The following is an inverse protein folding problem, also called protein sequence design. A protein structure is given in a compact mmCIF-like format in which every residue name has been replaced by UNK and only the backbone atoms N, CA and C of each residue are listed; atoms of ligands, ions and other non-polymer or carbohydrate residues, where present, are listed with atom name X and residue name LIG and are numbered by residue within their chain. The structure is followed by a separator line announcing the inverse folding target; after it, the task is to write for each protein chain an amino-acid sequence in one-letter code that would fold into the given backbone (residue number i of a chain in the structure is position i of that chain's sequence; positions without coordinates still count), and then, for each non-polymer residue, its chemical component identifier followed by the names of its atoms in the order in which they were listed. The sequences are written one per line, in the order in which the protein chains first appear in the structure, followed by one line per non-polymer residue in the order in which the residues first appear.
data_IF_469201487603
#
_entry.id   IF_469201487603
#
_cell.length_a   1.000
_cell.length_b   1.000
_cell.length_c   1.000
_cell.angle_alpha   90.00
_cell.angle_beta   90.00
_cell.angle_gamma   90.00
#
_symmetry.space_group_name_H-M   'P 1'
#
loop_
_entity.id
_entity.type
_entity.pdbx_description
1 polymer ?
#
# COMPACT_ATOMS: atom_id res chain seq x y z
N UNK A 1 -21.37 -4.48 10.20
CA UNK A 1 -20.29 -4.25 9.27
C UNK A 1 -19.13 -3.85 9.51
N UNK A 2 -18.12 -4.52 9.43
CA UNK A 2 -16.59 -4.05 9.73
C UNK A 2 -16.06 -2.69 8.79
N UNK A 3 -16.35 -1.55 9.74
CA UNK A 3 -15.48 0.16 8.76
C UNK A 3 -14.27 -0.56 8.42
N UNK A 4 -14.00 -0.42 7.27
CA UNK A 4 -12.74 -0.43 6.75
C UNK A 4 -11.54 0.34 7.17
N UNK A 5 -10.10 -0.08 7.83
CA UNK A 5 -9.47 0.88 8.09
C UNK A 5 -9.06 2.29 7.39
N UNK A 6 -9.23 2.38 5.91
CA UNK A 6 -9.05 3.46 5.39
C UNK A 6 -10.34 4.58 5.72
N UNK A 7 -11.72 3.89 5.32
CA UNK A 7 -12.54 4.77 6.11
C UNK A 7 -12.31 5.40 7.36
N UNK A 8 -12.16 4.72 8.35
CA UNK A 8 -11.33 5.40 10.01
C UNK A 8 -10.17 6.41 9.83
N UNK A 9 -8.86 6.15 8.74
CA UNK A 9 -8.18 6.82 8.32
C UNK A 9 -9.04 8.39 8.01
N UNK A 10 -9.76 7.92 6.86
CA UNK A 10 -10.33 9.27 6.69
C UNK A 10 -11.21 9.83 7.98
N UNK A 11 -11.72 9.42 8.74
CA UNK A 11 -12.81 9.98 9.51
C UNK A 11 -11.62 10.65 10.87
N UNK A 12 -10.41 9.92 10.92
CA UNK A 12 -9.71 10.34 11.90
C UNK A 12 -9.09 11.96 11.73
N UNK A 13 -8.89 12.00 10.00
CA UNK A 13 -8.25 13.37 9.42
C UNK A 13 -9.12 14.75 9.03
N UNK A 14 -10.33 14.04 9.58
CA UNK A 14 -11.40 15.27 9.71
C UNK A 14 -11.51 15.83 11.44
N UNK A 15 -10.60 15.09 11.88
CA UNK A 15 -10.79 15.08 13.41
C UNK A 15 -9.55 15.94 14.18
N UNK A 16 -8.25 15.64 13.13
CA UNK A 16 -7.16 15.88 13.49
C UNK A 16 -6.34 17.63 14.21
N UNK A 17 -7.62 18.20 13.13
CA UNK A 17 -7.21 19.63 14.24
C UNK A 17 -7.49 19.89 15.73
N UNK A 18 -7.71 18.84 16.12
CA UNK A 18 -8.57 18.71 17.75
C UNK A 18 -7.75 17.72 18.93
N UNK A 19 -6.91 17.01 17.92
CA UNK A 19 -6.48 16.20 19.56
C UNK A 19 -4.38 15.80 19.42
N UNK A 20 -4.53 15.43 20.44
CA UNK A 20 -2.78 15.37 20.60
C UNK A 20 -2.43 13.61 20.47
N UNK A 21 -3.21 12.73 20.05
CA UNK A 21 -3.48 11.33 19.55
C UNK A 21 -2.63 11.27 18.26
N UNK A 22 -2.92 12.50 17.15
CA UNK A 22 -2.26 12.26 15.80
C UNK A 22 -1.05 11.29 16.25
N UNK A 23 0.14 11.54 16.69
CA UNK A 23 1.63 10.76 17.04
C UNK A 23 1.11 8.54 16.41
N UNK A 24 0.15 8.93 17.42
CA UNK A 24 -0.06 7.15 17.35
C UNK A 24 -0.85 6.55 16.39
N UNK A 25 -1.65 7.66 15.83
CA UNK A 25 -2.22 7.29 14.06
C UNK A 25 -1.29 7.51 13.17
N UNK A 26 -0.46 8.48 13.39
CA UNK A 26 0.65 7.89 12.29
C UNK A 26 1.51 6.82 12.03
N UNK A 27 2.12 6.52 13.19
CA UNK A 27 2.41 5.00 13.43
C UNK A 27 1.89 3.77 12.89
N UNK A 28 0.48 4.18 13.15
CA UNK A 28 -0.73 3.17 12.70
C UNK A 28 -0.70 3.09 11.42
N UNK A 29 -1.00 4.01 10.59
CA UNK A 29 -0.74 4.53 9.26
C UNK A 29 0.49 3.74 8.50
N UNK A 30 1.73 4.22 9.16
CA UNK A 30 2.41 3.71 8.49
C UNK A 30 2.72 2.25 8.86
N UNK A 31 2.29 1.25 9.70
CA UNK A 31 2.37 -0.32 9.98
C UNK A 31 1.79 -1.06 8.65
N UNK A 32 -0.13 -0.05 8.81
CA UNK A 32 -0.80 -0.21 7.76
C UNK A 32 0.19 -0.81 6.36
N UNK A 33 0.41 0.51 6.01
CA UNK A 33 0.75 0.38 4.78
C UNK A 33 1.81 -0.67 4.62
N UNK A 34 3.15 -1.02 5.49
CA UNK A 34 3.62 -1.66 5.81
C UNK A 34 3.15 -2.90 4.98
N UNK A 35 2.12 -3.09 6.24
CA UNK A 35 1.81 -4.58 6.10
C UNK A 35 1.03 -4.81 4.62
N UNK A 36 0.44 -3.43 4.49
CA UNK A 36 -0.58 -3.91 2.44
C UNK A 36 0.90 -4.02 1.50
N UNK A 37 2.27 -3.48 1.73
CA UNK A 37 2.89 -3.64 0.76
C UNK A 37 3.43 -4.86 0.81
N UNK A 38 3.29 -5.70 1.67
CA UNK A 38 3.99 -6.95 2.10
C UNK A 38 2.60 -7.96 1.48
N UNK A 39 1.71 -7.90 1.66
CA UNK A 39 0.54 -8.64 1.06
C UNK A 39 0.92 -8.20 -0.34
N UNK A 40 1.22 -6.93 -1.21
CA UNK A 40 1.00 -6.80 -2.27
C UNK A 40 2.36 -7.40 -3.09
N UNK A 41 3.43 -7.83 -2.12
CA UNK A 41 4.95 -8.45 -2.93
C UNK A 41 4.47 -9.94 -2.65
N UNK A 42 3.52 -10.47 -1.45
CA UNK A 42 3.25 -11.94 -1.84
C UNK A 42 2.48 -12.29 -2.77
N UNK A 43 1.22 -11.53 -3.35
CA UNK A 43 0.37 -11.60 -4.26
C UNK A 43 1.01 -11.25 -5.58
N UNK A 44 2.28 -10.58 -5.90
CA UNK A 44 2.71 -10.41 -7.41
C UNK A 44 3.76 -11.35 -7.19
N UNK A 45 4.26 -12.71 -6.75
CA UNK A 45 4.69 -13.61 -6.17
C UNK A 45 4.05 -15.29 -6.50
N UNK A 46 2.30 -15.02 -6.44
CA UNK A 46 1.63 -15.80 -6.08
C UNK A 46 1.46 -16.05 -7.85
N UNK A 47 0.73 -14.72 -8.50
CA UNK A 47 0.70 -14.32 -9.70
C UNK A 47 2.12 -15.00 -10.35
N UNK A 48 3.09 -14.50 -10.49
CA UNK A 48 4.11 -15.41 -10.93
C UNK A 48 4.60 -16.64 -11.11
N UNK A 49 3.69 -17.41 -9.72
CA UNK A 49 3.64 -18.56 -9.63
C UNK A 49 2.73 -19.14 -10.68
N UNK A 50 1.34 -18.25 -10.95
CA UNK A 50 -0.05 -19.04 -11.37
C UNK A 50 0.41 -18.87 -13.18
N UNK A 51 1.37 -18.21 -13.60
CA UNK A 51 1.38 -17.88 -14.91
C UNK A 51 2.91 -18.64 -15.18
N UNK A 52 3.92 -19.07 -14.29
CA UNK A 52 4.49 -20.17 -14.88
C UNK A 52 3.84 -21.46 -14.90
N UNK A 53 3.48 -22.02 -13.73
CA UNK A 53 2.39 -23.58 -13.69
C UNK A 53 1.09 -23.55 -15.08
N UNK A 54 0.91 -22.98 -15.48
CA UNK A 54 0.19 -22.58 -16.73
C UNK A 54 1.30 -22.66 -17.91
N UNK A 55 2.54 -22.18 -18.11
CA UNK A 55 2.97 -22.15 -18.90
C UNK A 55 3.42 -23.91 -18.95
N UNK A 56 3.78 -24.75 -17.64
CA UNK A 56 4.16 -25.78 -17.84
C UNK A 56 3.11 -26.90 -18.61
N UNK A 57 1.86 -26.72 -18.08
CA UNK A 57 0.80 -27.48 -18.53
C UNK A 57 0.18 -27.17 -20.21
N UNK A 58 0.20 -26.12 -20.72
CA UNK A 58 0.46 -25.78 -22.04
C UNK A 58 1.61 -25.20 -23.08
N UNK A 59 1.84 -26.37 -23.86
CA UNK A 59 2.79 -26.16 -25.10
C UNK A 59 2.62 -25.29 -26.02
N UNK A 60 1.22 -24.46 -25.74
CA UNK A 60 1.10 -23.45 -27.09
C UNK A 60 0.32 -22.05 -26.06
N UNK A 61 1.29 -21.53 -25.29
CA UNK A 61 1.00 -20.16 -24.69
C UNK A 61 -0.25 -19.13 -25.00
N UNK A 62 -1.85 -18.91 -24.42
CA UNK A 62 -2.19 -17.67 -25.08
C UNK A 62 -2.01 -16.69 -23.81
N UNK A 63 -1.70 -15.54 -23.88
CA UNK A 63 -1.65 -14.81 -22.72
C UNK A 63 -3.22 -14.22 -22.06
N UNK A 64 -4.96 -14.73 -23.15
CA UNK A 64 -5.83 -14.16 -22.22
C UNK A 64 -5.81 -15.12 -21.62
N UNK A 65 -5.30 -16.51 -21.61
CA UNK A 65 -5.81 -17.22 -20.30
C UNK A 65 -5.24 -17.76 -19.58
N UNK A 66 -4.08 -16.49 -19.42
CA UNK A 66 -3.70 -16.13 -18.16
C UNK A 66 -4.41 -15.67 -17.47
N UNK A 67 -4.42 -14.35 -18.28
CA UNK A 67 -5.29 -13.22 -17.75
C UNK A 67 -6.28 -13.27 -17.32
N UNK A 68 -7.33 -14.59 -17.74
CA UNK A 68 -8.45 -14.79 -16.80
C UNK A 68 -8.37 -15.80 -15.80
N UNK A 69 -6.85 -16.19 -15.95
CA UNK A 69 -6.84 -17.51 -14.44
C UNK A 69 -6.50 -16.93 -13.48
N UNK A 70 -5.86 -15.44 -13.82
CA UNK A 70 -5.31 -14.79 -12.57
C UNK A 70 -6.12 -13.69 -12.54
N UNK A 71 -7.44 -13.04 -12.63
CA UNK A 71 -7.69 -11.83 -13.12
C UNK A 71 -8.34 -11.44 -11.47
N UNK A 72 -8.67 -12.06 -10.81
CA UNK A 72 -8.93 -11.84 -9.35
C UNK A 72 -7.91 -11.26 -8.32
N UNK A 73 -6.57 -12.07 -9.02
CA UNK A 73 -5.78 -11.46 -8.21
C UNK A 73 -4.90 -10.56 -8.95
N UNK A 74 -4.96 -10.38 -10.09
CA UNK A 74 -4.94 -8.75 -10.61
C UNK A 74 -5.44 -7.71 -9.86
N UNK A 75 -7.29 -7.97 -9.95
CA UNK A 75 -7.84 -7.20 -9.41
C UNK A 75 -7.59 -6.76 -7.73
N UNK A 76 -6.97 -7.92 -7.36
CA UNK A 76 -6.84 -7.47 -6.00
C UNK A 76 -5.33 -6.80 -5.70
N UNK A 77 -4.67 -7.16 -6.88
CA UNK A 77 -3.44 -6.22 -6.32
C UNK A 77 -3.30 -4.97 -6.75
N UNK A 78 -4.64 -4.46 -7.70
CA UNK A 78 -4.52 -3.06 -8.25
C UNK A 78 -5.25 -2.65 -7.08
N UNK A 79 -6.49 -3.25 -6.33
CA UNK A 79 -6.90 -2.43 -5.21
C UNK A 79 -5.82 -2.30 -4.00
N UNK A 80 -5.00 -3.59 -3.90
CA UNK A 80 -3.98 -2.92 -2.82
C UNK A 80 -2.76 -1.54 -2.77
N UNK A 81 -2.70 -1.96 -4.54
CA UNK A 81 -2.10 -0.42 -4.53
C UNK A 81 -2.78 1.18 -4.92
N UNK A 82 -4.06 1.12 -5.06
CA UNK A 82 -4.79 2.27 -4.59
C UNK A 82 -5.03 2.34 -2.85
N UNK A 83 -5.25 0.89 -2.14
CA UNK A 83 -5.10 1.31 -1.04
C UNK A 83 -3.84 2.46 -0.22
N UNK A 84 -3.10 1.90 -0.65
CA UNK A 84 -1.67 2.18 -0.32
C UNK A 84 -1.48 3.62 -0.60
N UNK A 85 -1.57 3.82 -2.08
CA UNK A 85 -1.57 5.30 -2.38
C UNK A 85 -2.65 6.39 -1.68
N UNK A 86 -3.82 5.77 -1.64
CA UNK A 86 -4.45 6.61 -0.98
C UNK A 86 -4.31 6.70 0.72
N UNK A 87 -3.88 5.76 1.48
CA UNK A 87 -3.38 5.90 2.50
C UNK A 87 -2.05 6.96 2.78
N UNK A 88 -0.71 6.92 1.94
CA UNK A 88 0.24 7.14 1.67
C UNK A 88 -0.16 9.33 1.91
N UNK A 89 -0.93 9.21 0.73
CA UNK A 89 -1.87 10.55 0.63
C UNK A 89 -2.48 11.23 1.87
N UNK A 90 -3.02 10.49 2.47
CA UNK A 90 -3.75 11.42 4.23
C UNK A 90 -2.65 11.14 4.73
N UNK A 91 -1.64 10.02 5.17
CA UNK A 91 -0.07 10.49 5.57
C UNK A 91 0.33 12.01 5.04
N UNK A 92 0.21 12.20 4.43
CA UNK A 92 0.64 13.89 3.56
C UNK A 92 0.16 14.98 3.82
N UNK A 93 -1.11 14.70 3.99
CA UNK A 93 -2.49 15.85 4.14
C UNK A 93 -2.23 15.90 5.93
N UNK A 94 -2.38 14.69 6.42
CA UNK A 94 -2.26 14.93 7.91
C UNK A 94 -1.18 15.55 8.63
N UNK A 95 0.02 15.24 8.12
CA UNK A 95 1.49 16.44 7.90
C UNK A 95 1.06 17.68 7.89
N UNK A 96 0.64 18.31 6.78
CA UNK A 96 0.52 19.17 6.16
C UNK A 96 -0.66 19.73 7.52
N UNK A 97 -1.93 19.53 7.84
CA UNK A 97 -2.33 20.02 8.95
C UNK A 97 -1.99 20.19 10.24
N UNK A 98 -0.96 19.26 11.02
CA UNK A 98 -0.34 19.40 11.89
C UNK A 98 0.86 20.38 11.90
N UNK A 99 2.03 20.51 10.54
CA UNK A 99 2.42 22.08 10.55
C UNK A 99 2.02 23.14 10.36
N UNK A 100 0.14 23.26 10.04
CA UNK A 100 -0.65 24.40 10.31
C UNK A 100 -0.84 24.49 11.94
N UNK A 101 -0.33 23.92 12.50
CA UNK A 101 -0.71 23.89 14.01
C UNK A 101 0.36 24.23 14.75
N UNK A 102 1.46 24.03 14.57
CA UNK A 102 2.46 24.44 14.93
C UNK A 102 3.25 23.26 15.82
N UNK A 103 2.69 22.35 16.02
CA UNK A 103 3.22 21.51 16.04
C UNK A 103 4.10 20.46 15.85
N UNK A 104 5.82 19.89 16.09
CA UNK A 104 6.47 19.69 15.21
C UNK A 104 6.17 18.44 15.46
N UNK A 105 5.94 17.69 14.12
CA UNK A 105 5.78 15.78 13.49
C UNK A 105 7.42 15.59 13.69
N UNK A 106 7.78 15.06 14.46
CA UNK A 106 9.07 14.21 14.61
C UNK A 106 9.02 13.10 13.40
N UNK A 107 9.22 13.31 12.04
CA UNK A 107 8.89 12.34 10.72
C UNK A 107 10.42 11.03 11.59
N UNK A 108 10.39 10.42 12.20
CA UNK A 108 11.36 9.41 12.24
C UNK A 108 11.64 8.60 10.97
N UNK A 109 11.53 9.63 9.66
CA UNK A 109 11.59 8.75 8.28
C UNK A 109 13.30 8.58 8.24
N UNK A 110 13.57 6.98 9.04
CA UNK A 110 14.04 6.13 8.42
C UNK A 110 13.13 5.48 7.31
N UNK A 111 13.03 6.57 6.31
CA UNK A 111 12.59 6.47 4.91
C UNK A 111 13.70 5.50 3.82
N UNK A 112 14.02 4.11 4.26
CA UNK A 112 15.37 2.82 3.61
C UNK A 112 14.86 3.25 2.33
N UNK A 113 14.92 4.22 1.46
CA UNK A 113 15.40 4.36 0.06
C UNK A 113 16.00 2.97 -0.10
N UNK A 114 14.65 1.99 -0.55
CA UNK A 114 15.79 1.06 -1.08
C UNK A 114 16.13 1.59 -2.79
N UNK A 115 16.95 2.01 -3.04
CA UNK A 115 17.82 2.96 -4.12
C UNK A 115 18.13 1.68 -4.79
N UNK A 116 17.99 0.16 -4.93
CA UNK A 116 18.43 -0.47 -5.58
C UNK A 116 18.31 0.34 -7.11
N UNK A 117 19.07 0.82 -7.28
CA UNK A 117 19.54 1.61 -8.60
C UNK A 117 20.70 0.24 -9.03
N UNK A 118 20.24 -0.47 -10.03
CA UNK A 118 21.07 -1.46 -10.24
C UNK A 118 22.10 -0.89 -11.38
N UNK A 119 23.22 0.27 -10.51
CA UNK A 119 23.84 0.41 -11.98
C UNK A 119 24.76 -0.63 -12.66
N UNK A 120 24.11 -0.57 -14.03
CA UNK A 120 24.89 -1.54 -14.96
C UNK A 120 25.74 -0.43 -15.48
N UNK A 121 27.34 -0.11 -15.33
CA UNK A 121 28.10 -0.20 -16.44
C UNK A 121 29.29 -0.77 -15.85
#
# INVERSE_FOLDING_TARGET
MKESFLDKAKADLKVIGKTANFATHFTKYKLEIQQKKQAKERLLKQIGQSVFDLYKEHSTFKGDEVLKACEGDFASYKQLDDEIAELEELIVQAKAALKGTGAEVHDDSDDAADSKEQSKE
#
